data_IF_077547191012
#
_entry.id   IF_077547191012
#
_cell.length_a   1.000
_cell.length_b   1.000
_cell.length_c   1.000
_cell.angle_alpha   90.00
_cell.angle_beta   90.00
_cell.angle_gamma   90.00
#
_symmetry.space_group_name_H-M   'P 1'
#
loop_
_entity.id
_entity.type
_entity.pdbx_description
1 polymer ?
#
# COMPACT_ATOMS: atom_id res chain seq x y z
N UNK A 1 -35.03 -12.41 22.99
CA UNK A 1 -35.63 -13.48 23.63
C UNK A 1 -34.63 -14.38 24.78
N UNK A 2 -32.76 -14.59 23.66
CA UNK A 2 -32.50 -15.68 24.63
C UNK A 2 -31.82 -14.90 25.95
N UNK A 3 -32.08 -13.02 26.26
CA UNK A 3 -31.65 -12.97 27.67
C UNK A 3 -33.10 -12.37 28.72
N UNK A 4 -33.91 -13.24 28.36
CA UNK A 4 -34.65 -13.23 29.06
C UNK A 4 -35.53 -11.99 29.72
N UNK A 5 -35.34 -10.75 29.01
CA UNK A 5 -36.09 -9.91 29.12
C UNK A 5 -37.16 -9.41 28.40
N UNK A 6 -38.59 -8.78 29.01
CA UNK A 6 -39.99 -9.23 28.93
C UNK A 6 -40.18 -7.96 28.38
N UNK A 7 -39.29 -6.91 28.66
CA UNK A 7 -39.59 -5.57 27.98
C UNK A 7 -38.50 -4.69 28.07
N UNK A 8 -38.11 -4.33 27.02
CA UNK A 8 -36.52 -3.71 26.65
C UNK A 8 -37.04 -1.74 26.21
N UNK A 9 -36.56 -1.13 26.70
CA UNK A 9 -36.68 0.47 26.56
C UNK A 9 -36.45 0.32 24.71
N UNK A 10 -37.07 1.11 23.99
CA UNK A 10 -37.11 1.40 22.56
C UNK A 10 -37.28 2.41 21.97
N UNK A 11 -36.75 3.24 20.79
CA UNK A 11 -37.11 4.75 20.73
C UNK A 11 -37.63 4.36 18.94
N UNK A 12 -38.97 4.50 19.16
CA UNK A 12 -39.66 4.80 17.51
C UNK A 12 -39.14 5.66 16.89
N UNK A 13 -38.36 5.50 15.68
CA UNK A 13 -38.24 6.05 14.50
C UNK A 13 -39.05 6.34 13.14
N UNK A 14 -39.44 6.88 12.73
CA UNK A 14 -40.32 6.80 11.41
C UNK A 14 -38.59 7.28 10.91
N UNK A 15 -38.74 5.86 10.00
CA UNK A 15 -37.73 5.76 9.08
C UNK A 15 -37.99 4.66 7.78
N UNK A 16 -37.38 5.33 6.41
CA UNK A 16 -37.97 4.21 5.33
C UNK A 16 -36.84 3.56 5.33
N UNK A 17 -37.70 1.77 4.73
CA UNK A 17 -35.98 0.83 4.52
C UNK A 17 -34.78 1.48 4.05
N UNK A 18 -34.52 2.50 3.64
CA UNK A 18 -32.98 3.18 2.83
C UNK A 18 -32.22 3.59 4.17
N UNK A 19 -33.42 4.41 4.87
CA UNK A 19 -32.85 5.23 6.17
C UNK A 19 -32.81 4.29 7.53
N UNK A 20 -33.78 3.10 7.52
CA UNK A 20 -33.24 2.20 8.12
C UNK A 20 -31.77 1.32 8.36
N UNK A 21 -31.72 1.35 6.89
CA UNK A 21 -30.08 0.00 6.37
C UNK A 21 -29.34 1.55 6.95
N UNK A 22 -29.06 2.77 6.24
CA UNK A 22 -28.36 3.25 6.61
C UNK A 22 -27.93 3.80 8.02
N UNK A 23 -28.79 3.34 8.81
CA UNK A 23 -28.78 3.80 10.43
C UNK A 23 -27.95 2.77 10.70
N UNK A 24 -28.12 1.36 10.66
CA UNK A 24 -27.86 0.14 10.72
C UNK A 24 -26.19 0.08 10.46
N UNK A 25 -25.82 0.37 9.30
CA UNK A 25 -24.54 0.66 8.50
C UNK A 25 -23.80 1.43 9.86
N UNK A 26 -24.53 2.42 10.10
CA UNK A 26 -23.75 3.48 10.89
C UNK A 26 -23.22 3.29 12.23
N UNK A 27 -24.58 2.52 12.93
CA UNK A 27 -24.55 2.02 14.30
C UNK A 27 -23.23 0.96 14.27
N UNK A 28 -23.50 0.19 13.08
CA UNK A 28 -22.09 -1.44 13.17
C UNK A 28 -21.02 -0.65 13.08
N UNK A 29 -20.66 0.64 12.14
CA UNK A 29 -18.94 1.30 12.17
C UNK A 29 -18.91 2.18 13.22
N UNK A 30 -19.90 2.52 13.89
CA UNK A 30 -19.19 3.12 15.18
C UNK A 30 -18.99 2.60 16.22
N UNK A 31 -19.08 0.87 16.05
CA UNK A 31 -18.67 0.22 17.46
C UNK A 31 -16.83 0.38 17.83
N UNK A 32 -16.50 0.04 18.54
CA UNK A 32 -15.33 0.40 19.15
C UNK A 32 -14.63 -0.36 19.24
N UNK A 33 -15.12 -1.79 18.40
CA UNK A 33 -14.22 -3.23 18.58
C UNK A 33 -13.92 -3.53 17.04
N UNK A 34 -14.38 -2.53 16.33
CA UNK A 34 -13.77 -2.95 14.75
C UNK A 34 -12.51 -3.34 14.74
N UNK A 35 -12.34 -3.91 13.08
CA UNK A 35 -10.98 -4.23 12.82
C UNK A 35 -10.99 -2.98 11.70
N UNK A 36 -9.93 -2.36 10.97
CA UNK A 36 -9.92 -1.27 10.01
C UNK A 36 -10.39 -1.59 9.04
N UNK A 37 -10.29 -3.03 8.35
CA UNK A 37 -10.99 -3.49 7.44
C UNK A 37 -12.60 -3.39 7.32
N UNK A 38 -13.15 -3.79 8.49
CA UNK A 38 -14.64 -4.03 8.50
C UNK A 38 -14.85 -2.31 8.98
N UNK A 39 -14.11 -1.39 9.10
CA UNK A 39 -14.08 -0.43 9.40
C UNK A 39 -14.56 0.48 8.00
N UNK A 40 -13.35 0.21 6.80
CA UNK A 40 -13.07 0.33 5.98
C UNK A 40 -14.55 0.29 4.52
N UNK A 41 -14.46 -1.22 4.72
CA UNK A 41 -16.01 -1.57 4.03
C UNK A 41 -17.57 -1.18 4.66
N UNK A 42 -17.69 -0.80 6.01
CA UNK A 42 -18.78 0.12 6.22
C UNK A 42 -18.62 1.60 5.40
N UNK A 43 -17.64 2.03 5.59
CA UNK A 43 -17.42 3.41 4.58
C UNK A 43 -17.64 2.77 2.91
N UNK A 44 -17.33 1.63 2.78
CA UNK A 44 -17.51 1.68 1.03
C UNK A 44 -19.04 1.02 0.85
N UNK A 45 -19.34 0.48 1.65
CA UNK A 45 -21.10 0.52 1.70
C UNK A 45 -21.91 1.73 1.93
N UNK A 46 -21.67 2.76 2.40
CA UNK A 46 -22.16 3.59 2.51
C UNK A 46 -21.75 4.79 1.36
N UNK A 47 -20.75 4.48 0.63
CA UNK A 47 -21.12 5.14 -0.55
C UNK A 47 -21.41 4.59 -2.32
N UNK A 48 -21.16 3.16 -2.00
CA UNK A 48 -21.75 2.15 -2.97
C UNK A 48 -23.47 2.28 -3.11
N UNK A 49 -24.07 2.69 -1.81
CA UNK A 49 -25.55 1.90 -1.48
C UNK A 49 -26.26 3.37 -1.44
N UNK A 50 -25.31 4.39 -0.98
CA UNK A 50 -25.93 5.50 -0.94
C UNK A 50 -25.51 7.03 -1.82
N UNK A 51 -24.73 6.79 -2.37
CA UNK A 51 -24.01 7.53 -3.23
C UNK A 51 -23.25 8.65 -2.79
N UNK A 52 -23.09 8.14 -1.49
CA UNK A 52 -22.09 9.62 -0.50
C UNK A 52 -20.90 9.74 -1.04
N UNK A 53 -20.07 10.78 -1.08
CA UNK A 53 -18.67 11.07 -1.21
C UNK A 53 -18.30 11.18 0.33
N UNK A 54 -16.88 11.36 0.40
CA UNK A 54 -16.13 10.73 1.29
C UNK A 54 -16.24 12.06 2.51
N UNK A 55 -16.74 13.33 2.24
CA UNK A 55 -16.89 14.10 3.09
C UNK A 55 -17.93 14.00 3.89
N UNK A 56 -19.02 13.51 2.87
CA UNK A 56 -20.61 13.33 3.57
C UNK A 56 -20.22 11.93 4.53
N UNK A 57 -19.65 10.85 4.07
CA UNK A 57 -19.29 9.78 4.99
C UNK A 57 -18.38 10.63 6.36
N UNK A 58 -17.57 11.31 6.13
CA UNK A 58 -16.64 11.99 6.88
C UNK A 58 -17.62 12.68 8.07
N UNK A 59 -18.30 13.62 7.48
CA UNK A 59 -19.35 14.66 8.41
C UNK A 59 -20.41 13.40 9.37
N UNK A 60 -20.73 12.33 8.53
CA UNK A 60 -22.12 11.92 8.88
C UNK A 60 -21.22 10.76 9.74
N UNK A 61 -20.18 10.12 10.27
CA UNK A 61 -19.47 9.42 11.04
C UNK A 61 -19.09 10.27 12.51
N UNK A 62 -18.95 11.51 12.16
CA UNK A 62 -17.86 12.19 12.98
C UNK A 62 -15.93 11.99 13.11
N UNK A 63 -16.04 11.81 11.80
CA UNK A 63 -14.19 11.62 11.28
C UNK A 63 -13.56 12.49 10.15
N UNK A 64 -12.55 12.64 10.06
CA UNK A 64 -11.79 13.18 9.27
C UNK A 64 -11.90 12.73 8.09
N UNK A 65 -11.95 13.49 7.07
CA UNK A 65 -12.09 12.85 5.26
C UNK A 65 -11.09 12.25 4.94
N UNK A 66 -9.81 12.95 5.15
CA UNK A 66 -8.59 12.00 5.07
C UNK A 66 -8.50 11.10 6.27
N UNK A 67 -9.02 10.56 7.14
CA UNK A 67 -9.65 8.93 7.90
C UNK A 67 -10.28 7.88 7.19
N UNK A 68 -11.38 8.64 6.58
CA UNK A 68 -12.36 8.16 5.65
C UNK A 68 -11.54 7.65 4.71
N UNK A 69 -10.98 8.67 3.51
CA UNK A 69 -9.87 7.72 2.58
C UNK A 69 -8.85 7.12 3.06
N UNK A 70 -8.15 7.31 4.02
CA UNK A 70 -6.97 6.46 4.35
C UNK A 70 -7.43 4.91 4.99
N UNK A 71 -8.61 4.93 4.56
CA UNK A 71 -9.61 3.70 5.54
C UNK A 71 -10.04 2.78 4.40
N UNK A 72 -10.42 3.35 3.48
CA UNK A 72 -10.95 3.18 2.13
C UNK A 72 -9.67 2.47 0.91
N UNK A 73 -8.61 3.22 1.01
CA UNK A 73 -7.42 2.89 0.30
C UNK A 73 -7.02 1.62 1.02
N UNK A 74 -6.79 0.84 2.37
CA UNK A 74 -6.66 -0.60 2.55
C UNK A 74 -7.48 -1.24 1.99
N UNK A 75 -8.56 -1.16 1.69
CA UNK A 75 -9.51 -2.38 0.66
C UNK A 75 -8.53 -2.34 -0.76
N UNK A 76 -7.44 -1.35 -1.18
CA UNK A 76 -6.87 -1.44 -2.43
C UNK A 76 -5.61 -2.96 -2.45
N UNK A 77 -5.44 -3.21 -0.90
CA UNK A 77 -4.61 -4.38 -0.84
C UNK A 77 -4.92 -5.43 -1.41
N UNK A 78 -3.80 -6.31 -1.86
CA UNK A 78 -4.20 -7.20 -1.86
C UNK A 78 -4.80 -8.14 -0.77
N UNK A 79 -5.31 -9.47 -1.09
CA UNK A 79 -5.99 -10.05 -0.44
C UNK A 79 -5.30 -10.95 0.55
N UNK A 80 -4.18 -11.33 0.50
CA UNK A 80 -3.38 -11.82 1.74
C UNK A 80 -2.76 -10.78 2.68
N UNK A 81 -2.84 -9.63 1.91
CA UNK A 81 -2.48 -8.62 3.08
C UNK A 81 -3.35 -7.76 4.01
N UNK A 82 -4.85 -8.06 3.06
CA UNK A 82 -6.19 -7.88 4.36
C UNK A 82 -5.76 -8.74 5.03
N UNK A 83 -5.92 -9.76 4.97
CA UNK A 83 -6.02 -11.18 6.09
C UNK A 83 -5.21 -10.85 6.99
N UNK A 84 -3.91 -10.63 6.91
CA UNK A 84 -2.73 -10.31 7.59
C UNK A 84 -3.01 -9.43 8.88
N UNK A 85 -3.94 -8.26 8.42
CA UNK A 85 -4.39 -7.20 9.05
C UNK A 85 -5.33 -7.89 10.31
N UNK A 86 -6.32 -8.15 9.37
CA UNK A 86 -7.81 -9.28 10.05
C UNK A 86 -7.52 -9.80 11.10
N UNK A 87 -6.33 -10.60 10.77
CA UNK A 87 -5.76 -11.36 12.19
C UNK A 87 -4.91 -10.87 12.98
N UNK A 88 -4.84 -9.34 13.28
CA UNK A 88 -4.24 -8.59 13.75
C UNK A 88 -2.45 -8.75 13.68
N UNK A 89 -2.11 -9.57 12.69
CA UNK A 89 -0.69 -9.83 12.55
C UNK A 89 -0.23 -8.49 11.70
N UNK A 90 -0.52 -7.71 11.15
CA UNK A 90 -0.27 -6.26 10.63
C UNK A 90 -0.86 -5.16 11.32
N UNK A 91 -0.46 -3.96 11.97
CA UNK A 91 -1.51 -3.16 12.04
C UNK A 91 -1.53 -2.08 10.78
N UNK A 92 -2.82 -0.91 11.25
CA UNK A 92 -3.29 -0.56 10.53
C UNK A 92 -2.05 0.54 9.72
N UNK A 93 -1.23 1.19 10.23
CA UNK A 93 -0.66 1.82 10.39
C UNK A 93 0.49 1.10 9.35
N UNK A 94 1.49 0.12 9.57
CA UNK A 94 1.83 -0.74 8.55
C UNK A 94 1.64 -1.32 7.45
N UNK A 95 0.21 -1.17 7.40
CA UNK A 95 -0.57 -1.44 6.21
C UNK A 95 -1.15 -0.21 5.15
N UNK A 96 -0.79 0.94 5.85
CA UNK A 96 -0.78 2.26 5.08
C UNK A 96 0.15 2.62 3.91
N UNK A 97 1.38 2.47 4.78
CA UNK A 97 2.32 2.28 4.23
C UNK A 97 2.46 1.46 2.84
N UNK A 98 2.33 -0.13 2.83
CA UNK A 98 2.10 -1.01 1.99
C UNK A 98 1.00 -0.43 0.59
N UNK A 99 0.37 0.25 0.94
CA UNK A 99 -0.62 0.46 0.08
C UNK A 99 -0.26 1.13 -1.75
N UNK A 100 -0.35 0.54 -2.49
CA UNK A 100 0.25 1.12 -3.85
C UNK A 100 1.63 0.26 -3.84
N UNK A 101 1.74 -0.40 -3.35
CA UNK A 101 3.11 -1.11 -3.63
C UNK A 101 3.01 -2.38 -4.42
N UNK A 102 3.49 -2.75 -5.72
CA UNK A 102 3.36 -4.10 -6.38
C UNK A 102 3.67 -5.45 -5.70
N UNK A 103 4.80 -5.27 -4.73
CA UNK A 103 4.97 -6.32 -3.81
C UNK A 103 4.75 -6.05 -2.63
N UNK A 104 3.25 -5.90 -2.41
CA UNK A 104 2.93 -5.54 -1.02
C UNK A 104 3.17 -6.51 0.02
N UNK A 105 2.60 -8.10 -0.38
CA UNK A 105 2.84 -9.19 0.47
C UNK A 105 3.99 -9.53 0.98
N UNK A 106 5.12 -9.45 0.00
CA UNK A 106 6.34 -9.81 0.34
C UNK A 106 7.13 -8.64 1.50
N UNK A 107 6.67 -7.36 1.32
CA UNK A 107 7.29 -6.61 2.34
C UNK A 107 6.48 -6.42 3.63
N UNK A 108 5.05 -7.02 3.62
CA UNK A 108 4.38 -7.45 4.64
C UNK A 108 4.77 -8.22 5.42
N UNK A 109 5.62 -9.77 5.17
CA UNK A 109 5.93 -10.65 5.52
C UNK A 109 7.17 -9.80 6.21
N UNK A 110 7.96 -9.24 5.39
CA UNK A 110 9.08 -8.65 6.49
C UNK A 110 9.52 -7.95 7.09
N UNK A 111 7.80 -7.24 7.09
CA UNK A 111 7.74 -6.49 8.29
C UNK A 111 7.54 -7.58 9.55
N UNK A 112 6.52 -8.27 9.22
CA UNK A 112 6.43 -9.34 10.26
C UNK A 112 7.36 -9.85 10.98
N UNK A 113 7.72 -10.66 10.27
CA UNK A 113 8.94 -11.45 10.38
C UNK A 113 10.84 -10.73 11.27
N UNK A 114 10.48 -9.20 10.75
CA UNK A 114 12.00 -8.63 11.19
C UNK A 114 10.95 -7.61 12.40
N UNK A 115 9.87 -7.61 12.99
CA UNK A 115 8.82 -6.96 13.83
C UNK A 115 9.31 -5.55 13.63
N UNK A 116 9.42 -5.06 12.40
CA UNK A 116 9.68 -2.97 12.29
C UNK A 116 8.71 -2.45 13.20
N UNK A 117 8.72 -1.37 13.37
CA UNK A 117 7.96 -0.56 13.40
C UNK A 117 7.74 0.02 12.29
N UNK A 118 6.54 1.04 12.50
CA UNK A 118 5.84 1.62 11.17
C UNK A 118 7.01 2.77 10.91
N UNK A 119 7.56 3.37 11.12
CA UNK A 119 8.87 4.14 11.10
C UNK A 119 10.16 2.86 9.81
N UNK A 120 10.28 2.28 10.36
CA UNK A 120 11.19 1.62 9.72
C UNK A 120 10.76 0.86 8.67
N UNK A 121 9.60 0.16 8.78
CA UNK A 121 8.72 0.09 7.52
C UNK A 121 8.33 1.04 6.11
N UNK A 122 8.24 2.71 6.56
CA UNK A 122 7.97 3.34 5.87
C UNK A 122 9.46 3.58 5.13
N UNK A 123 10.15 3.13 6.07
CA UNK A 123 11.72 3.77 5.10
C UNK A 123 12.39 2.22 4.29
N UNK A 124 11.86 1.36 4.76
CA UNK A 124 11.91 -0.11 3.82
C UNK A 124 11.21 0.00 2.53
N UNK A 125 10.53 0.69 2.33
CA UNK A 125 9.56 0.66 1.45
C UNK A 125 10.23 1.96 0.56
N UNK A 126 10.47 3.13 1.15
CA UNK A 126 11.58 3.84 0.25
C UNK A 126 12.24 3.03 -0.65
N UNK A 127 13.03 2.39 -0.19
CA UNK A 127 14.53 1.94 -0.57
C UNK A 127 13.92 0.71 -1.68
N UNK A 128 12.56 0.40 -1.80
CA UNK A 128 12.30 -0.55 -2.85
C UNK A 128 11.38 0.26 -3.22
N UNK A 129 10.64 1.71 -3.38
CA UNK A 129 10.00 2.43 -4.47
C UNK A 129 11.79 2.97 -5.27
N UNK A 130 12.70 3.41 -5.14
CA UNK A 130 13.61 3.91 -5.25
C UNK A 130 14.10 2.90 -6.13
N UNK A 131 14.72 1.50 -5.49
CA UNK A 131 15.29 0.67 -6.09
C UNK A 131 14.34 0.42 -7.81
N UNK A 132 12.44 0.22 -7.81
CA UNK A 132 11.90 -0.18 -8.77
C UNK A 132 12.36 1.21 -9.70
N UNK A 133 12.27 2.11 -9.52
CA UNK A 133 12.72 3.28 -10.16
C UNK A 133 13.94 3.72 -11.15
N UNK A 134 14.89 3.32 -10.63
CA UNK A 134 15.97 3.28 -10.61
C UNK A 134 16.13 1.79 -11.99
N UNK A 135 15.63 0.87 -11.77
CA UNK A 135 15.55 -0.30 -13.17
C UNK A 135 14.72 0.33 -14.35
N UNK A 136 14.17 1.16 -14.77
CA UNK A 136 13.41 1.76 -15.49
C UNK A 136 14.16 3.23 -16.16
N UNK A 137 14.89 3.34 -16.01
CA UNK A 137 15.87 4.27 -16.80
C UNK A 137 15.83 3.61 -18.28
N UNK A 138 14.81 3.39 -19.25
CA UNK A 138 15.48 3.00 -20.90
C UNK A 138 17.00 4.08 -20.99
N UNK A 139 18.02 3.18 -21.09
CA UNK A 139 19.05 3.35 -21.43
C UNK A 139 19.03 3.78 -23.16
N UNK A 140 19.63 4.54 -23.38
CA UNK A 140 19.84 5.53 -24.71
C UNK A 140 19.91 4.34 -25.56
N UNK A 141 18.94 3.70 -26.62
CA UNK A 141 20.03 2.33 -27.51
C UNK A 141 21.33 2.86 -27.89
N UNK A 142 21.76 3.58 -28.81
CA UNK A 142 22.88 4.27 -28.59
C UNK A 142 24.06 4.01 -27.66
N UNK A 143 23.86 4.19 -26.17
CA UNK A 143 24.71 3.62 -25.06
C UNK A 143 24.71 2.27 -25.33
N UNK A 144 23.68 1.45 -25.37
CA UNK A 144 23.02 -0.12 -25.24
C UNK A 144 24.48 -0.54 -26.39
N UNK A 145 24.22 0.39 -27.79
CA UNK A 145 25.45 -0.17 -28.97
C UNK A 145 27.08 -0.05 -28.30
N UNK A 146 27.10 1.00 -27.97
CA UNK A 146 28.36 1.64 -27.41
C UNK A 146 28.80 0.58 -26.37
N UNK A 147 27.92 0.32 -25.54
CA UNK A 147 28.10 -0.57 -24.22
C UNK A 147 28.90 -1.98 -25.40
N UNK A 148 27.98 -2.90 -26.08
CA UNK A 148 28.02 -3.85 -26.61
C UNK A 148 29.62 -3.75 -27.14
N UNK A 149 29.86 -2.40 -28.25
CA UNK A 149 31.28 -2.75 -29.16
C UNK A 149 31.94 -2.72 -27.93
N UNK A 150 32.08 -2.24 -27.13
CA UNK A 150 33.22 -2.22 -25.69
C UNK A 150 33.09 -3.49 -25.30
N UNK A 151 32.58 -3.98 -25.08
CA UNK A 151 32.45 -5.24 -24.50
C UNK A 151 32.67 -6.49 -25.56
N UNK A 152 32.74 -6.39 -26.46
CA UNK A 152 33.07 -7.39 -27.52
C UNK A 152 34.61 -6.64 -28.01
N UNK A 153 35.46 -5.58 -27.94
CA UNK A 153 36.64 -5.23 -27.78
C UNK A 153 37.25 -5.35 -26.79
N UNK A 154 37.04 -4.99 -25.96
CA UNK A 154 37.88 -5.85 -24.87
C UNK A 154 37.71 -6.91 -23.61
N UNK A 155 36.58 -7.49 -24.05
CA UNK A 155 36.02 -8.74 -23.25
C UNK A 155 35.55 -8.59 -21.51
N UNK A 156 35.40 -7.46 -21.55
CA UNK A 156 34.88 -7.08 -20.14
C UNK A 156 33.53 -6.84 -20.00
N UNK A 157 32.30 -7.03 -18.96
CA UNK A 157 31.36 -6.29 -18.93
C UNK A 157 31.65 -4.49 -18.75
N UNK A 158 31.14 -3.70 -19.40
CA UNK A 158 30.86 -2.56 -19.37
C UNK A 158 29.79 -1.81 -19.24
N UNK A 159 29.40 -1.27 -18.23
CA UNK A 159 28.33 -0.45 -17.82
C UNK A 159 28.87 1.41 -18.20
N UNK A 160 28.00 1.65 -19.14
CA UNK A 160 28.31 3.56 -19.49
C UNK A 160 27.04 3.95 -18.59
N UNK A 161 26.96 4.86 -17.28
CA UNK A 161 25.94 5.81 -17.05
C UNK A 161 26.16 7.49 -17.33
N UNK A 162 25.38 7.65 -18.36
CA UNK A 162 25.09 9.24 -18.95
C UNK A 162 24.36 9.70 -18.03
N UNK A 163 24.70 10.81 -17.61
CA UNK A 163 24.20 12.17 -17.13
C UNK A 163 23.18 13.03 -17.93
N UNK A 164 22.09 13.86 -17.11
CA UNK A 164 21.49 15.09 -17.84
C UNK A 164 22.59 16.15 -18.42
N UNK A 165 23.26 16.39 -17.74
CA UNK A 165 24.42 17.44 -17.53
C UNK A 165 25.91 16.94 -18.99
N UNK A 166 25.28 16.16 -19.87
CA UNK A 166 26.16 14.86 -20.48
C UNK A 166 27.71 14.98 -19.81
N UNK A 167 27.81 14.33 -18.36
CA UNK A 167 29.16 14.34 -17.95
C UNK A 167 28.41 12.43 -17.35
N UNK A 168 29.38 11.55 -17.13
CA UNK A 168 29.06 10.22 -17.27
C UNK A 168 30.24 9.59 -16.56
N UNK A 169 29.81 8.14 -16.50
CA UNK A 169 31.31 7.72 -15.71
C UNK A 169 30.74 6.42 -16.61
N UNK A 170 31.93 5.12 -16.65
CA UNK A 170 32.00 4.38 -17.23
C UNK A 170 32.93 3.25 -16.27
N UNK A 171 32.03 2.18 -16.06
CA UNK A 171 32.57 0.74 -15.22
C UNK A 171 32.76 -0.51 -15.92
N UNK A 172 33.71 -0.60 -15.83
CA UNK A 172 34.72 -1.82 -15.93
C UNK A 172 34.38 -3.28 -15.07
N UNK A 173 34.01 -4.15 -15.14
CA UNK A 173 33.90 -5.43 -14.45
C UNK A 173 34.79 -6.64 -14.82
N UNK A 174 35.26 -6.55 -13.90
CA UNK A 174 36.43 -7.88 -13.90
C UNK A 174 36.65 -9.02 -13.09
N UNK A 175 36.50 -10.43 -13.20
CA UNK A 175 36.63 -11.21 -12.50
C UNK A 175 37.59 -11.76 -11.67
N UNK A 176 39.15 -11.67 -12.60
CA UNK A 176 40.34 -11.44 -12.01
C UNK A 176 41.60 -10.53 -12.17
N UNK A 177 42.06 -10.76 -11.55
CA UNK A 177 43.57 -9.41 -12.02
C UNK A 177 44.08 -9.81 -13.65
N UNK A 178 44.11 -11.31 -13.76
CA UNK A 178 44.84 -11.52 -15.10
C UNK A 178 43.90 -11.09 -16.00
N UNK A 179 42.49 -10.93 -15.92
CA UNK A 179 41.40 -10.44 -16.96
C UNK A 179 41.23 -9.22 -16.84
N UNK A 180 42.31 -8.08 -16.27
CA UNK A 180 42.48 -6.67 -16.16
C UNK A 180 43.57 -6.01 -16.65
N UNK A 181 44.51 -7.48 -16.79
CA UNK A 181 45.81 -7.12 -17.51
C UNK A 181 45.79 -7.53 -19.13
N UNK A 182 44.82 -7.61 -19.61
CA UNK A 182 44.72 -8.65 -21.03
C UNK A 182 44.44 -7.24 -21.30
#
# INVERSE_FOLDING_TARGET
QNAGLHEIPVVITEADDLKSLEFAIVENVQRHDLNSIEEANGYQKLIDQFGYDQEKVAKFIGKSRSHISNCLRLLTLPKEVIALIENGNLSQGHAKVLVGLENAFFVAKKIIDKKLSVRQAENLVRIFKTKSKSKYILKDPNLKQLESELINKIGLNVSINNKKNNSGSIYFEYKNLDQLNR
#
